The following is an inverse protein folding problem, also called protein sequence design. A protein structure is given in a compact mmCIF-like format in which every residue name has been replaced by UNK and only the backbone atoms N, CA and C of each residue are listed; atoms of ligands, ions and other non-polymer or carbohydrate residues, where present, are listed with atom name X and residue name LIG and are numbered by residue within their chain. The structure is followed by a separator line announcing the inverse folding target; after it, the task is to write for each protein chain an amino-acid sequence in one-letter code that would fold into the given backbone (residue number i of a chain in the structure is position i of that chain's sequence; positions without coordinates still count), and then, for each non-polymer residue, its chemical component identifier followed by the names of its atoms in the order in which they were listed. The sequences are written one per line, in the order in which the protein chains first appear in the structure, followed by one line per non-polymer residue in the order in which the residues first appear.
data_IF_800794606315
#
_entry.id   IF_800794606315
#
_cell.length_a   1.000
_cell.length_b   1.000
_cell.length_c   1.000
_cell.angle_alpha   90.00
_cell.angle_beta   90.00
_cell.angle_gamma   90.00
#
_symmetry.space_group_name_H-M   'P 1'
#
loop_
_entity.id
_entity.type
_entity.pdbx_description
1 polymer ?
#
# COMPACT_ATOMS: atom_id res chain seq x y z
N UNK A 1 -26.19 -4.53 13.69
CA UNK A 1 -24.30 -5.66 13.34
C UNK A 1 -24.55 -4.99 11.66
N UNK A 2 -23.92 -4.22 10.75
CA UNK A 2 -23.69 -3.49 9.43
C UNK A 2 -22.51 -5.00 8.98
N UNK A 3 -23.15 -5.50 8.38
CA UNK A 3 -22.71 -6.74 7.21
C UNK A 3 -21.26 -6.37 6.36
N UNK A 4 -20.19 -6.37 6.63
CA UNK A 4 -18.82 -6.31 5.92
C UNK A 4 -19.39 -6.29 4.37
N UNK A 5 -18.91 -5.51 3.86
CA UNK A 5 -19.41 -5.43 1.77
C UNK A 5 -18.73 -6.78 1.36
N UNK A 6 -19.46 -7.45 1.20
CA UNK A 6 -19.12 -8.59 0.11
C UNK A 6 -18.24 -8.41 -0.89
N UNK A 7 -17.19 -8.03 -0.92
CA UNK A 7 -15.97 -8.17 -2.29
C UNK A 7 -16.21 -9.14 -2.93
N UNK A 8 -15.82 -9.76 -4.03
CA UNK A 8 -15.39 -10.79 -4.55
C UNK A 8 -14.16 -10.44 -5.20
N UNK A 9 -13.26 -11.59 -4.54
CA UNK A 9 -11.89 -11.88 -4.57
C UNK A 9 -11.26 -11.19 -6.25
N UNK A 10 -9.96 -10.41 -5.76
CA UNK A 10 -9.21 -9.92 -6.80
C UNK A 10 -8.77 -11.49 -7.70
N UNK A 11 -7.91 -11.34 -8.53
CA UNK A 11 -7.11 -12.18 -9.17
C UNK A 11 -5.93 -12.18 -8.82
N UNK A 12 -4.88 -13.10 -8.85
CA UNK A 12 -3.62 -12.77 -8.11
C UNK A 12 -3.01 -11.93 -8.99
N UNK A 13 -2.53 -11.01 -8.12
CA UNK A 13 -1.63 -9.63 -8.63
C UNK A 13 0.04 -10.21 -8.84
N UNK A 14 0.56 -9.87 -10.45
CA UNK A 14 2.01 -9.95 -10.53
C UNK A 14 2.90 -8.86 -9.52
N UNK A 15 4.06 -9.17 -8.86
CA UNK A 15 4.94 -8.39 -8.02
C UNK A 15 5.51 -8.07 -9.52
N UNK A 16 5.75 -6.47 -9.51
CA UNK A 16 6.71 -5.56 -10.78
C UNK A 16 7.70 -4.75 -9.58
N UNK A 17 8.70 -4.68 -10.39
CA UNK A 17 9.77 -3.82 -9.72
C UNK A 17 9.80 -2.30 -9.51
N UNK A 18 8.73 -2.07 -10.26
CA UNK A 18 8.91 -0.34 -10.60
C UNK A 18 7.65 0.19 -9.39
N UNK A 19 6.30 -0.61 -9.30
CA UNK A 19 5.62 -0.87 -8.89
C UNK A 19 5.82 -0.72 -6.98
N UNK A 20 6.77 -1.90 -6.88
CA UNK A 20 7.84 -2.48 -5.66
C UNK A 20 8.56 -1.00 -5.35
N UNK A 21 9.07 -0.54 -6.21
CA UNK A 21 9.93 1.07 -5.87
C UNK A 21 8.97 2.03 -5.42
N UNK A 22 7.84 2.55 -5.72
CA UNK A 22 6.88 3.11 -5.15
C UNK A 22 6.74 2.54 -3.84
N UNK A 23 6.56 1.52 -3.55
CA UNK A 23 6.33 1.00 -1.98
C UNK A 23 7.31 1.11 -1.52
N UNK A 24 9.03 1.02 -1.82
CA UNK A 24 10.12 1.13 -1.07
C UNK A 24 10.17 2.37 -0.55
N UNK A 25 9.98 3.53 -1.87
CA UNK A 25 10.20 5.12 -2.06
C UNK A 25 9.42 5.62 -0.34
N UNK A 26 8.23 4.76 -0.31
CA UNK A 26 6.95 5.35 0.56
C UNK A 26 7.51 4.83 1.91
N UNK A 27 7.95 3.36 2.10
CA UNK A 27 8.75 3.23 3.18
C UNK A 27 9.76 3.65 3.64
N UNK A 28 10.91 4.51 2.96
CA UNK A 28 11.60 5.04 3.32
C UNK A 28 11.30 6.51 3.73
N UNK A 29 10.08 7.27 3.36
CA UNK A 29 9.85 8.31 3.72
C UNK A 29 8.96 8.24 5.41
N UNK A 30 8.36 7.02 5.74
CA UNK A 30 7.83 6.49 6.86
C UNK A 30 8.98 6.64 7.82
N UNK A 31 10.05 5.99 7.27
CA UNK A 31 11.82 5.93 8.03
C UNK A 31 11.82 7.33 8.27
N UNK A 32 11.81 8.63 7.32
CA UNK A 32 12.17 9.86 7.45
C UNK A 32 11.56 10.95 8.10
N UNK A 33 10.56 10.20 8.78
CA UNK A 33 9.48 10.87 9.91
C UNK A 33 8.01 11.46 8.94
N UNK A 34 7.37 11.28 8.28
CA UNK A 34 6.50 12.43 8.03
C UNK A 34 5.65 11.05 7.10
N UNK A 35 4.61 10.30 7.84
CA UNK A 35 3.47 9.65 7.93
C UNK A 35 2.69 10.56 7.40
N UNK A 36 2.30 10.93 5.77
CA UNK A 36 1.30 11.49 5.50
C UNK A 36 0.16 10.44 5.30
N UNK A 37 -1.28 10.34 6.20
CA UNK A 37 -2.09 9.83 5.59
C UNK A 37 -2.47 10.37 4.45
N UNK A 38 -3.03 9.10 2.94
CA UNK A 38 -3.12 9.61 1.92
C UNK A 38 -3.36 10.89 1.44
N UNK A 39 -2.40 11.83 0.31
CA UNK A 39 -3.59 12.78 -0.48
C UNK A 39 -4.95 12.07 -0.67
N UNK A 40 -5.84 13.03 -0.52
CA UNK A 40 -7.33 12.42 -0.74
C UNK A 40 -7.04 11.61 -2.08
N UNK A 41 -6.53 11.88 -3.33
CA UNK A 41 -6.29 11.52 -4.72
C UNK A 41 -5.42 10.75 -5.44
N UNK A 42 -4.71 10.21 -4.03
CA UNK A 42 -3.73 9.41 -4.96
C UNK A 42 -2.65 9.93 -5.30
N UNK A 43 -2.59 11.29 -5.23
CA UNK A 43 -1.57 11.36 -5.86
C UNK A 43 0.04 11.55 -5.78
N UNK A 44 -0.02 11.24 -4.07
CA UNK A 44 1.79 10.97 -4.28
C UNK A 44 1.88 9.83 -4.34
N UNK A 45 0.97 8.58 -4.90
CA UNK A 45 1.63 7.62 -5.08
C UNK A 45 1.80 7.59 -6.35
N UNK A 46 1.29 7.86 -7.24
CA UNK A 46 1.11 8.65 -8.67
C UNK A 46 2.20 9.03 -9.18
N UNK A 47 2.60 9.92 -8.36
CA UNK A 47 4.24 10.45 -8.78
C UNK A 47 5.44 9.91 -8.30
N UNK A 48 5.41 8.78 -6.63
CA UNK A 48 6.09 7.98 -6.73
C UNK A 48 6.19 6.73 -8.04
N UNK A 49 5.08 6.35 -8.20
CA UNK A 49 5.26 5.37 -9.36
C UNK A 49 5.55 6.06 -10.80
N UNK A 50 5.43 6.91 -11.34
CA UNK A 50 6.18 7.99 -12.26
C UNK A 50 7.56 8.10 -11.81
N UNK A 51 8.07 8.85 -11.08
CA UNK A 51 9.18 8.71 -10.66
C UNK A 51 10.23 7.26 -10.92
N UNK A 52 9.81 6.29 -10.60
CA UNK A 52 10.00 5.22 -10.52
C UNK A 52 10.04 4.37 -12.25
N UNK A 53 9.24 4.97 -12.85
CA UNK A 53 9.56 4.66 -14.22
C UNK A 53 8.06 3.94 -14.63
N UNK A 54 6.81 3.98 -13.73
CA UNK A 54 5.98 3.21 -13.47
C UNK A 54 4.80 3.86 -14.27
N UNK A 55 4.32 3.41 -15.27
CA UNK A 55 3.10 4.36 -16.30
C UNK A 55 1.90 3.15 -16.20
N UNK A 56 0.78 4.00 -15.76
CA UNK A 56 -0.71 3.59 -14.69
C UNK A 56 -1.68 3.94 -15.82
N UNK A 57 -2.63 3.38 -15.76
CA UNK A 57 -4.14 3.60 -15.87
C UNK A 57 -5.09 4.02 -14.22
N UNK A 58 -4.25 3.26 -13.44
CA UNK A 58 -4.82 3.05 -12.12
C UNK A 58 -3.40 2.91 -11.08
N UNK A 59 -3.67 3.28 -10.00
CA UNK A 59 -3.23 3.03 -9.04
C UNK A 59 -3.51 3.17 -7.98
N UNK A 60 -2.81 2.62 -6.46
CA UNK A 60 -3.77 2.48 -4.77
C UNK A 60 -2.85 2.32 -4.19
N UNK A 61 -2.95 2.54 -3.19
CA UNK A 61 -2.09 2.14 -2.14
C UNK A 61 -2.51 1.60 -0.57
N UNK A 62 -2.24 0.86 0.41
CA UNK A 62 -2.31 0.67 1.32
C UNK A 62 -1.29 0.59 2.31
N UNK A 63 -1.14 1.40 3.72
CA UNK A 63 -0.63 1.56 4.57
C UNK A 63 -0.69 1.11 6.01
N UNK A 64 0.04 0.51 6.69
CA UNK A 64 0.10 0.11 8.42
C UNK A 64 1.30 0.28 8.88
N UNK A 65 1.09 0.57 10.06
CA UNK A 65 2.23 0.94 10.78
C UNK A 65 1.49 0.17 12.17
N UNK A 66 3.12 -0.13 13.10
CA UNK A 66 2.73 -1.05 13.99
C UNK A 66 2.63 -2.57 14.31
N UNK A 67 2.32 -2.88 13.26
CA UNK A 67 2.28 -4.39 12.75
C UNK A 67 3.56 -5.02 12.99
N UNK A 68 3.91 -6.34 13.83
CA UNK A 68 5.08 -7.20 13.95
C UNK A 68 5.43 -7.47 12.79
N UNK A 69 4.23 -7.63 11.72
CA UNK A 69 4.34 -8.72 10.38
C UNK A 69 3.39 -8.39 9.35
N UNK A 70 4.18 -9.35 8.62
CA UNK A 70 2.94 -8.66 7.04
C UNK A 70 2.04 -9.32 6.97
N UNK A 71 1.56 -10.32 7.84
CA UNK A 71 0.57 -11.08 8.15
C UNK A 71 -0.72 -10.21 8.60
N UNK A 72 0.02 -9.61 10.01
CA UNK A 72 -1.09 -8.86 10.95
C UNK A 72 -1.70 -7.34 9.97
N UNK A 73 -0.31 -6.94 8.95
CA UNK A 73 -0.57 -5.77 8.62
C UNK A 73 -1.74 -6.33 7.20
N UNK A 74 -1.49 -7.85 6.67
CA UNK A 74 -2.73 -7.72 5.57
C UNK A 74 -4.14 -7.63 6.49
N UNK A 75 -4.18 -8.44 7.73
CA UNK A 75 -5.16 -8.67 8.35
C UNK A 75 -5.86 -7.72 9.10
N UNK A 76 -4.69 -6.41 9.17
CA UNK A 76 -5.61 -5.09 9.18
C UNK A 76 -5.80 -4.18 8.44
N UNK A 77 -5.60 -4.80 7.02
CA UNK A 77 -5.85 -3.97 5.77
C UNK A 77 -7.13 -4.65 5.30
N UNK A 78 -7.27 -6.18 5.36
CA UNK A 78 -8.86 -6.89 5.38
C UNK A 78 -9.72 -6.36 6.46
N UNK A 79 -9.51 -5.98 7.29
CA UNK A 79 -10.68 -5.94 8.14
C UNK A 79 -11.00 -4.51 7.83
N UNK A 80 -9.90 -3.42 7.13
CA UNK A 80 -10.47 -2.12 6.86
C UNK A 80 -11.37 -2.07 5.95
N UNK A 81 -12.63 -1.41 5.31
CA UNK A 81 -13.07 -1.25 4.21
C UNK A 81 -12.97 -0.86 3.24
N UNK A 82 -11.83 0.42 3.69
CA UNK A 82 -11.39 0.63 2.49
C UNK A 82 -9.94 0.31 1.87
N UNK A 83 -9.29 -0.41 2.75
CA UNK A 83 -7.98 -1.15 2.42
C UNK A 83 -8.30 -2.29 1.93
N UNK A 84 -9.33 -3.02 2.44
CA UNK A 84 -10.30 -4.19 1.48
C UNK A 84 -10.20 -3.94 0.48
N UNK A 85 -10.96 -2.37 -0.08
CA UNK A 85 -11.36 -1.98 -1.32
C UNK A 85 -10.22 -2.17 -2.29
N UNK A 86 -9.16 -1.88 -1.98
CA UNK A 86 -7.85 -2.05 -2.84
C UNK A 86 -7.35 -3.31 -3.02
N UNK A 87 -7.38 -4.37 -2.09
CA UNK A 87 -7.13 -5.28 -2.09
C UNK A 87 -7.91 -6.21 -2.89
N UNK A 88 -9.58 -5.76 -3.17
CA UNK A 88 -10.33 -6.58 -3.84
C UNK A 88 -10.89 -6.05 -5.33
N UNK A 89 -9.80 -4.88 -5.43
CA UNK A 89 -10.12 -4.63 -6.67
C UNK A 89 -9.57 -4.93 -8.33
N UNK A 90 -10.47 -5.62 -8.66
CA UNK A 90 -10.03 -6.57 -9.79
C UNK A 90 -9.08 -5.76 -11.18
N UNK A 91 -9.54 -4.49 -10.95
CA UNK A 91 -8.74 -3.25 -12.01
C UNK A 91 -7.05 -3.55 -11.51
N UNK A 92 -6.70 -3.40 -10.64
CA UNK A 92 -5.32 -3.46 -10.21
C UNK A 92 -4.60 -4.86 -10.87
N UNK A 93 -3.53 -5.24 -11.31
CA UNK A 93 -3.36 -6.24 -11.89
C UNK A 93 -1.62 -7.27 -11.28
N UNK A 94 -1.09 -5.52 -11.29
CA UNK A 94 0.13 -5.51 -10.44
C UNK A 94 0.18 -4.89 -9.07
N UNK A 95 0.79 -5.62 -8.49
CA UNK A 95 1.62 -5.00 -6.70
C UNK A 95 2.84 -4.69 -6.85
N UNK A 96 3.33 -4.37 -5.52
CA UNK A 96 4.48 -4.08 -5.04
C UNK A 96 4.39 -4.28 -3.73
N UNK A 97 5.27 -4.77 -2.79
CA UNK A 97 5.06 -4.79 -1.15
C UNK A 97 6.59 -4.28 -1.01
N UNK A 98 6.73 -3.17 -0.04
CA UNK A 98 7.92 -3.23 1.03
C UNK A 98 7.21 -2.39 2.52
N UNK A 99 8.70 -2.71 3.45
CA UNK A 99 8.33 -2.29 5.06
C UNK A 99 9.20 -1.34 5.08
N UNK A 100 9.34 -0.35 6.76
CA UNK A 100 10.60 -0.45 6.67
C UNK A 100 10.50 0.45 8.04
N UNK A 101 11.30 0.76 9.12
CA UNK A 101 11.36 0.74 10.30
C UNK A 101 11.70 2.61 10.84
N UNK A 102 11.16 3.17 11.88
CA UNK A 102 11.24 3.99 11.84
C UNK A 102 11.29 4.57 14.03
N UNK A 103 12.09 5.00 14.70
CA UNK A 103 12.13 5.31 16.09
C UNK A 103 10.99 6.53 16.43
N UNK A 104 9.73 5.64 17.16
CA UNK A 104 8.47 6.86 18.12
C UNK A 104 8.72 6.81 19.08
N UNK A 105 9.62 7.80 19.72
CA UNK A 105 9.65 7.92 21.09
C UNK A 105 10.87 6.95 21.57
N UNK A 106 10.77 6.05 22.08
CA UNK A 106 12.03 4.91 22.59
C UNK A 106 11.76 3.66 21.78
N UNK A 107 10.00 3.29 21.52
CA UNK A 107 10.03 2.04 20.53
C UNK A 107 10.10 2.40 18.78
N UNK A 108 10.91 0.72 18.64
CA UNK A 108 10.85 0.67 16.72
C UNK A 108 9.41 0.67 16.35
N UNK A 109 9.10 0.86 15.27
CA UNK A 109 7.57 1.03 14.48
C UNK A 109 7.92 0.55 13.22
N UNK A 110 7.74 -0.35 13.13
CA UNK A 110 7.51 -1.14 11.54
C UNK A 110 6.24 -0.19 10.72
N UNK A 111 6.71 0.19 9.83
CA UNK A 111 5.41 0.67 8.83
C UNK A 111 5.58 -0.52 7.25
N UNK A 112 4.22 -0.69 6.80
CA UNK A 112 4.01 -1.71 5.73
C UNK A 112 3.73 -0.28 5.05
N UNK A 113 3.81 -0.92 3.45
CA UNK A 113 3.18 -0.33 2.30
C UNK A 113 3.04 -1.44 1.11
N UNK A 114 1.94 -1.28 0.84
CA UNK A 114 1.15 -2.37 -0.42
C UNK A 114 1.10 -1.17 -1.64
N UNK A 115 1.67 -1.51 -2.45
CA UNK A 115 1.19 -0.47 -3.83
C UNK A 115 0.23 -1.71 -4.91
N UNK A 116 -0.24 -0.98 -5.55
CA UNK A 116 -1.38 -1.76 -6.63
C UNK A 116 -1.22 -0.86 -7.70
N UNK A 117 -0.86 -1.82 -9.13
CA UNK A 117 -1.12 -0.95 -10.71
C UNK A 117 -2.39 -1.83 -11.34
N UNK A 118 -2.59 -0.69 -11.89
CA UNK A 118 -3.26 -1.06 -13.32
C UNK A 118 -2.55 -0.76 -14.43
N UNK A 119 -1.65 -1.23 -15.04
CA UNK A 119 -0.88 -1.17 -15.98
C UNK A 119 -1.74 -0.38 -17.08
N UNK A 120 -0.74 0.88 -17.96
CA UNK A 120 -1.11 1.45 -19.12
C UNK A 120 -0.85 0.69 -20.26
#
# INVERSE_FOLDING_TARGET
MRRAPFYRRAGPQKERSTVRGGARAQSGHCQAALFRPHGKDGREVAERAVRAGYRWRGIGENIAAGQASPEEAMAGWLASPGHCANIMDRSFTEMGGAYGTNVVGEQPRVYWTQVFGQPR
#
